data_IF_613771971991
#
_entry.id   IF_613771971991
#
_cell.length_a   1.000
_cell.length_b   1.000
_cell.length_c   1.000
_cell.angle_alpha   90.00
_cell.angle_beta   90.00
_cell.angle_gamma   90.00
#
_symmetry.space_group_name_H-M   'P 1'
#
loop_
_entity.id
_entity.type
_entity.pdbx_description
1 polymer ?
#
# COMPACT_ATOMS: atom_id res chain seq x y z
N UNK A 1 0.74 -9.92 13.79
CA UNK A 1 -0.03 -10.55 12.33
C UNK A 1 -0.96 -9.65 12.04
N UNK A 2 -1.15 -8.75 11.10
CA UNK A 2 -2.29 -8.41 10.78
C UNK A 2 -3.53 -8.48 10.75
N UNK A 3 -4.16 -7.40 11.61
CA UNK A 3 -5.51 -7.88 11.80
C UNK A 3 -6.64 -6.63 11.15
N UNK A 4 -7.18 -7.03 9.96
CA UNK A 4 -7.58 -6.02 8.70
C UNK A 4 -9.24 -5.54 9.57
N UNK A 5 -9.58 -6.01 10.88
CA UNK A 5 -11.00 -4.86 11.11
C UNK A 5 -10.50 -4.23 12.29
N UNK A 6 -9.04 -4.02 12.75
CA UNK A 6 -8.74 -3.05 13.40
C UNK A 6 -7.94 -1.73 12.79
N UNK A 7 -7.71 -1.78 11.84
CA UNK A 7 -7.06 -0.63 10.44
C UNK A 7 -8.20 0.64 9.99
N UNK A 8 -8.00 1.46 10.75
CA UNK A 8 -8.45 2.76 10.18
C UNK A 8 -8.06 3.23 8.50
N UNK A 9 -9.20 3.20 8.35
CA UNK A 9 -8.61 4.10 6.86
C UNK A 9 -8.02 5.00 6.94
N UNK A 10 -6.71 5.76 6.45
CA UNK A 10 -6.41 7.19 6.62
C UNK A 10 -6.85 8.08 5.58
N UNK A 11 -6.56 7.53 4.23
CA UNK A 11 -6.45 8.09 3.00
C UNK A 11 -6.60 7.07 2.05
N UNK A 12 -7.02 7.22 0.28
CA UNK A 12 -6.26 6.45 -0.39
C UNK A 12 -5.28 7.68 -1.15
N UNK A 13 -3.70 7.11 -1.08
CA UNK A 13 -2.76 7.03 -1.84
C UNK A 13 -2.56 7.76 -3.38
N UNK A 14 -2.85 6.33 -3.95
CA UNK A 14 -3.51 6.24 -5.18
C UNK A 14 -5.06 5.61 -5.63
N UNK A 15 -5.90 6.21 -6.45
CA UNK A 15 -7.12 5.67 -6.63
C UNK A 15 -7.52 6.38 -8.12
N UNK A 16 -7.85 5.32 -9.16
CA UNK A 16 -8.46 5.83 -10.19
C UNK A 16 -10.31 5.63 -10.26
N UNK A 17 -10.58 4.35 -10.21
CA UNK A 17 -11.69 3.98 -9.95
C UNK A 17 -12.27 3.21 -8.80
N UNK A 18 -11.32 3.67 -7.33
CA UNK A 18 -11.56 2.59 -6.42
C UNK A 18 -9.93 3.14 -6.17
N UNK A 19 -9.44 2.15 -4.64
CA UNK A 19 -8.25 2.03 -3.96
C UNK A 19 -7.31 1.71 -4.88
N UNK A 20 -6.61 1.66 -5.53
CA UNK A 20 -5.08 1.53 -5.77
C UNK A 20 -3.95 1.04 -5.03
N UNK A 21 -4.24 2.13 -3.68
CA UNK A 21 -3.10 2.36 -2.67
C UNK A 21 -3.65 2.77 -1.80
N UNK A 22 -4.35 1.97 -0.77
CA UNK A 22 -4.75 2.89 0.47
C UNK A 22 -3.67 3.04 1.80
N UNK A 23 -3.82 4.18 2.44
CA UNK A 23 -3.15 3.98 3.86
C UNK A 23 -3.72 3.88 5.14
N UNK A 24 -3.67 2.79 6.00
CA UNK A 24 -4.46 2.75 7.15
C UNK A 24 -3.03 2.89 8.37
N UNK A 25 -3.93 2.92 9.01
CA UNK A 25 -3.45 2.71 10.98
C UNK A 25 -4.15 2.01 11.80
N UNK A 26 -3.72 1.59 12.91
CA UNK A 26 -3.98 0.46 13.91
C UNK A 26 -3.98 1.34 15.13
N UNK A 27 -4.86 0.60 16.40
CA UNK A 27 -4.94 1.24 17.25
C UNK A 27 -3.67 2.15 18.11
N UNK A 28 -2.50 0.82 17.64
CA UNK A 28 -1.25 1.56 18.07
C UNK A 28 -0.22 2.20 17.36
N UNK A 29 -1.12 3.04 16.30
CA UNK A 29 -0.48 4.31 15.75
C UNK A 29 0.83 3.38 14.24
N UNK A 30 0.57 2.22 14.37
CA UNK A 30 1.45 1.80 12.91
C UNK A 30 0.94 1.64 11.80
N UNK A 31 1.75 1.84 10.83
CA UNK A 31 1.07 2.77 9.61
C UNK A 31 0.96 1.15 9.12
N UNK A 32 -0.11 1.06 7.84
CA UNK A 32 0.04 -0.39 7.31
C UNK A 32 -0.69 0.23 5.97
N UNK A 33 0.39 -0.46 4.26
CA UNK A 33 -0.69 0.22 3.18
C UNK A 33 -1.67 -1.40 2.55
N UNK A 34 -2.66 -0.83 1.87
CA UNK A 34 -3.08 -2.13 1.21
C UNK A 34 -3.34 -1.50 -0.05
N UNK A 35 -2.91 -2.15 -1.00
CA UNK A 35 -2.10 -2.51 -2.34
C UNK A 35 -2.89 -3.63 -3.11
N UNK A 36 -3.67 -2.58 -4.14
CA UNK A 36 -4.38 -3.56 -5.19
C UNK A 36 -3.43 -4.25 -6.18
N UNK A 37 -3.76 -5.48 -6.33
CA UNK A 37 -3.13 -6.36 -7.39
C UNK A 37 -3.25 -5.87 -9.16
N UNK A 38 -2.04 -6.08 -9.70
CA UNK A 38 -2.39 -5.52 -11.30
C UNK A 38 -2.86 -6.62 -12.14
N UNK A 39 -3.66 -8.02 -11.59
CA UNK A 39 -4.23 -8.89 -12.36
C UNK A 39 -5.51 -8.94 -11.19
N UNK A 40 -5.79 -7.90 -10.33
CA UNK A 40 -7.16 -7.39 -10.43
C UNK A 40 -7.52 -8.64 -9.00
N UNK A 41 -6.62 -9.28 -8.44
CA UNK A 41 -7.27 -10.59 -8.04
C UNK A 41 -7.26 -10.45 -6.51
N UNK A 42 -7.19 -8.96 -6.28
CA UNK A 42 -7.51 -8.36 -4.43
C UNK A 42 -6.60 -7.32 -4.06
N UNK A 43 -6.50 -7.13 -2.97
CA UNK A 43 -5.52 -5.89 -2.08
C UNK A 43 -4.96 -7.16 -1.16
N UNK A 44 -3.36 -6.54 -1.07
CA UNK A 44 -2.18 -7.08 -0.07
C UNK A 44 -2.27 -6.26 0.89
N UNK A 45 -1.95 -6.29 1.80
CA UNK A 45 -2.16 -5.20 2.94
C UNK A 45 -0.63 -6.31 3.92
N UNK A 46 0.58 -4.91 3.65
CA UNK A 46 1.49 -4.78 4.96
C UNK A 46 1.80 -3.60 5.54
N UNK A 47 2.74 -3.95 6.85
CA UNK A 47 3.37 -2.69 7.39
C UNK A 47 4.12 -1.82 6.89
N UNK A 48 3.94 -0.94 7.20
CA UNK A 48 5.00 0.58 6.25
C UNK A 48 5.76 1.24 7.18
N UNK A 49 6.95 1.47 7.02
CA UNK A 49 7.35 2.69 8.14
C UNK A 49 7.58 4.20 7.26
N UNK A 50 7.33 4.67 8.10
CA UNK A 50 7.32 6.16 7.66
C UNK A 50 8.14 6.62 6.56
N UNK A 51 9.12 6.17 7.27
CA UNK A 51 10.35 6.84 6.17
C UNK A 51 10.28 6.33 4.61
N UNK A 52 10.47 5.20 4.90
CA UNK A 52 10.11 4.28 3.24
C UNK A 52 9.11 5.15 2.38
N UNK A 53 7.99 5.33 3.13
CA UNK A 53 6.40 5.62 2.67
C UNK A 53 7.15 6.97 2.64
N UNK A 54 8.02 8.04 2.77
CA UNK A 54 7.92 9.56 2.43
C UNK A 54 8.54 9.67 1.21
N UNK A 55 9.81 8.45 1.26
CA UNK A 55 10.89 8.26 0.57
C UNK A 55 9.87 8.12 -1.08
N UNK A 56 9.13 7.11 -1.37
CA UNK A 56 8.65 6.51 -2.03
C UNK A 56 7.35 7.38 -2.82
N UNK A 57 6.48 8.67 -2.06
CA UNK A 57 5.83 10.36 -2.15
C UNK A 57 6.79 10.97 -2.92
N UNK A 58 8.51 11.44 -2.45
CA UNK A 58 9.10 11.58 -3.01
C UNK A 58 10.21 10.81 -4.09
N UNK A 59 9.40 10.23 -4.72
CA UNK A 59 9.73 9.56 -5.77
C UNK A 59 11.47 9.14 -5.87
N UNK A 60 11.58 8.71 -4.57
CA UNK A 60 13.09 8.35 -4.36
C UNK A 60 13.13 6.23 -4.54
N UNK A 61 11.69 6.15 -4.35
CA UNK A 61 11.97 4.41 -4.26
C UNK A 61 10.34 4.41 -5.16
N UNK A 62 10.66 2.85 -6.01
CA UNK A 62 8.91 2.68 -6.43
C UNK A 62 8.22 1.63 -5.26
N UNK A 63 7.02 1.83 -5.41
CA UNK A 63 6.07 1.11 -4.91
C UNK A 63 6.33 -0.39 -4.12
N UNK A 64 7.03 -1.07 -5.49
CA UNK A 64 7.70 -2.57 -5.18
C UNK A 64 8.62 -2.60 -4.34
N UNK A 65 9.79 -1.65 -4.49
CA UNK A 65 11.16 -1.62 -3.23
C UNK A 65 10.54 -1.04 -1.81
N UNK A 66 8.86 -0.02 -2.00
CA UNK A 66 8.69 0.40 -0.42
C UNK A 66 8.23 -0.74 0.04
N UNK A 67 7.45 -2.33 -1.06
CA UNK A 67 6.88 -3.32 -0.23
C UNK A 67 7.97 -4.18 0.22
N UNK A 68 8.88 -4.43 -0.22
CA UNK A 68 10.15 -5.24 -0.34
C UNK A 68 10.61 -4.43 1.24
N UNK A 69 10.83 -3.44 1.81
CA UNK A 69 11.52 -2.67 2.77
C UNK A 69 10.17 -2.97 3.85
N UNK A 70 9.17 -3.48 3.47
CA UNK A 70 8.59 -4.23 4.80
C UNK A 70 8.96 -5.60 5.55
N UNK A 71 8.79 -4.84 6.72
CA UNK A 71 8.94 -6.17 7.60
C UNK A 71 8.37 -7.14 7.78
N UNK A 72 7.25 -7.16 7.42
CA UNK A 72 6.24 -7.89 7.40
C UNK A 72 6.76 -9.37 6.60
N UNK A 73 6.54 -10.36 6.95
CA UNK A 73 7.33 -11.95 6.17
C UNK A 73 6.07 -12.41 6.04
N UNK A 74 4.61 -12.13 6.81
CA UNK A 74 3.80 -13.04 6.16
C UNK A 74 2.52 -11.13 6.08
N UNK A 75 2.04 -11.63 4.94
CA UNK A 75 0.71 -10.62 4.50
C UNK A 75 -0.43 -10.89 4.34
N UNK A 76 -1.01 -10.41 4.56
CA UNK A 76 -2.69 -10.18 4.89
C UNK A 76 -3.17 -10.15 3.14
N UNK A 77 -4.12 -11.01 2.70
CA UNK A 77 -4.63 -10.97 1.20
C UNK A 77 -6.26 -10.27 1.43
N UNK A 78 -7.04 -9.86 0.73
CA UNK A 78 -8.19 -9.80 0.62
C UNK A 78 -8.74 -9.81 -0.15
N UNK A 79 -9.98 -10.67 -0.94
CA UNK A 79 -10.69 -11.24 -2.31
C UNK A 79 -12.17 -10.95 -1.72
N UNK A 80 -12.74 -9.91 -1.84
CA UNK A 80 -13.91 -9.66 -1.76
C UNK A 80 -14.40 -9.58 -0.15
N UNK A 81 -15.18 -10.89 0.37
CA UNK A 81 -15.33 -11.24 1.83
C UNK A 81 -14.43 -12.16 2.06
N UNK A 82 -13.56 -12.42 1.92
CA UNK A 82 -12.41 -13.81 2.08
C UNK A 82 -11.25 -13.13 2.69
N UNK A 83 -10.45 -13.42 4.07
CA UNK A 83 -9.02 -13.01 3.87
C UNK A 83 -7.82 -14.58 4.08
N UNK A 84 -7.17 -14.02 3.50
CA UNK A 84 -6.35 -15.07 3.88
C UNK A 84 -4.69 -14.63 4.19
N UNK A 85 -3.85 -15.57 5.08
CA UNK A 85 -2.40 -15.32 4.60
C UNK A 85 -1.60 -16.02 3.99
N UNK A 86 -0.76 -15.19 3.32
CA UNK A 86 0.39 -15.92 2.28
C UNK A 86 2.14 -15.43 2.82
N UNK A 87 3.02 -15.30 1.86
CA UNK A 87 4.33 -15.12 2.16
C UNK A 87 4.25 -13.79 1.28
N UNK A 88 5.11 -12.56 1.62
CA UNK A 88 5.04 -11.55 0.99
C UNK A 88 5.70 -11.94 -0.04
N UNK A 89 6.98 -12.58 -0.54
CA UNK A 89 7.15 -13.09 -2.02
C UNK A 89 6.14 -13.17 -2.71
N UNK A 90 4.81 -13.84 -1.99
CA UNK A 90 4.08 -14.27 -3.58
C UNK A 90 3.10 -13.17 -4.54
N UNK A 91 3.76 -11.71 -4.14
CA UNK A 91 3.01 -10.46 -4.44
C UNK A 91 4.25 -9.83 -5.31
N UNK A 92 5.15 -10.22 -4.80
CA UNK A 92 6.20 -8.94 -4.84
C UNK A 92 6.34 -8.15 -6.58
N UNK A 93 5.92 -9.53 -7.72
CA UNK A 93 5.56 -8.46 -8.95
C UNK A 93 4.06 -8.10 -9.48
N UNK A 94 3.16 -8.28 -8.24
CA UNK A 94 1.46 -8.12 -9.07
C UNK A 94 1.15 -7.26 -8.26
N UNK A 95 2.19 -6.14 -7.69
CA UNK A 95 1.39 -4.59 -7.06
C UNK A 95 1.07 -3.80 -8.15
N UNK A 96 -0.18 -3.43 -8.72
CA UNK A 96 -0.42 -2.25 -9.38
C UNK A 96 0.28 -1.16 -8.98
N UNK A 97 0.78 -0.33 -10.11
CA UNK A 97 2.00 0.57 -10.13
C UNK A 97 2.84 0.28 -9.64
N UNK A 98 3.49 -0.96 -9.21
CA UNK A 98 4.52 -1.31 -8.16
C UNK A 98 5.86 -1.06 -9.24
N UNK A 99 6.14 -0.66 -10.31
CA UNK A 99 7.03 -0.28 -10.99
C UNK A 99 7.59 1.26 -11.19
N UNK A 100 6.54 1.68 -10.90
CA UNK A 100 6.90 2.97 -11.10
C UNK A 100 6.76 3.92 -10.03
N UNK A 101 7.73 5.20 -10.19
CA UNK A 101 7.92 6.11 -9.22
C UNK A 101 7.06 7.25 -9.14
N UNK A 102 6.27 7.40 -7.84
CA UNK A 102 4.92 8.33 -7.45
C UNK A 102 5.36 9.63 -8.82
N UNK A 103 5.92 10.26 -8.71
CA UNK A 103 6.09 11.27 -9.69
C UNK A 103 5.70 11.06 -11.20
N UNK A 104 5.70 9.98 -11.91
CA UNK A 104 5.53 9.27 -13.23
C UNK A 104 3.78 8.78 -13.32
N UNK A 105 3.52 8.51 -11.99
CA UNK A 105 1.42 8.12 -12.08
C UNK A 105 1.05 9.80 -12.30
N UNK A 106 0.14 9.77 -13.09
CA UNK A 106 -1.19 10.91 -13.00
C UNK A 106 -1.24 11.53 -11.85
N UNK A 107 -1.34 12.92 -12.04
CA UNK A 107 -1.97 13.80 -11.15
C UNK A 107 -3.27 13.56 -10.46
N UNK A 108 -4.35 13.41 -11.47
CA UNK A 108 -5.66 12.81 -11.15
C UNK A 108 -5.54 11.79 -10.51
N UNK A 109 -4.83 10.92 -10.41
CA UNK A 109 -4.73 9.10 -9.64
C UNK A 109 -3.86 9.79 -7.74
N UNK A 110 -3.46 11.14 -7.58
CA UNK A 110 -2.86 10.99 -6.62
C UNK A 110 -3.78 11.53 -5.56
N UNK A 111 -3.66 11.33 -3.97
CA UNK A 111 -4.27 12.27 -2.99
C UNK A 111 -3.41 13.76 -2.52
N UNK A 112 -3.94 14.64 -3.21
CA UNK A 112 -2.90 16.01 -2.68
C UNK A 112 -2.85 15.94 -0.94
N UNK A 113 -4.22 15.73 -0.24
CA UNK A 113 -4.14 15.35 1.06
C UNK A 113 -2.87 14.65 1.83
N UNK A 114 -3.01 13.20 1.08
CA UNK A 114 -1.49 12.64 1.33
C UNK A 114 -0.50 13.13 1.20
N UNK A 115 0.16 13.64 0.27
CA UNK A 115 0.96 14.44 0.00
C UNK A 115 1.26 15.44 1.03
N UNK A 116 0.14 16.67 0.80
CA UNK A 116 0.62 17.76 2.35
C UNK A 116 0.69 17.08 3.48
N UNK A 117 -0.02 16.04 3.98
CA UNK A 117 0.27 15.65 5.45
C UNK A 117 0.93 14.98 5.51
N UNK A 118 2.12 14.10 4.48
CA UNK A 118 3.10 13.26 4.79
C UNK A 118 4.71 13.97 3.98
N UNK A 119 4.75 14.51 2.95
CA UNK A 119 5.84 14.91 2.45
C UNK A 119 6.22 16.50 2.90
#
# INVERSE_FOLDING_TARGET
MINLNSLTKIGDVLNSEGAILALYEDQEKKFYLGSFLNDGSGTVYYAVDLYYFKSYLKSEITLKQLYLKSSSFLVKFKFRKTEKTYLKEDFTDLLQCGKDFYKNIPASMKSYQIEKDFT
#
